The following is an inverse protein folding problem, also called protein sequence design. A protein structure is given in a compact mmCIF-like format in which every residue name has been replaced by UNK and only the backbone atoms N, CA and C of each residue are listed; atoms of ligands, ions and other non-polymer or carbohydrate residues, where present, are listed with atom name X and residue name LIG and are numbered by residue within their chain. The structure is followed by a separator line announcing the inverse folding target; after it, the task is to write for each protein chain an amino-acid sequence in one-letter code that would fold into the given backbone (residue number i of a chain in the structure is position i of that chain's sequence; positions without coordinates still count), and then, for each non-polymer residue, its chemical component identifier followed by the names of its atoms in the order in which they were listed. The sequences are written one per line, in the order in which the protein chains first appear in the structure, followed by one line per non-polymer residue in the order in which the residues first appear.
data_IF_593967810112
#
_entry.id   IF_593967810112
#
_cell.length_a   1.000
_cell.length_b   1.000
_cell.length_c   1.000
_cell.angle_alpha   90.00
_cell.angle_beta   90.00
_cell.angle_gamma   90.00
#
_symmetry.space_group_name_H-M   'P 1'
#
loop_
_entity.id
_entity.type
_entity.pdbx_description
1 polymer ?
#
# COMPACT_ATOMS: atom_id res chain seq x y z
N UNK A 1 20.73 31.12 -18.86
CA UNK A 1 20.88 30.41 -17.54
C UNK A 1 19.46 29.53 -16.64
N UNK A 2 19.23 28.78 -16.80
CA UNK A 2 18.49 28.03 -15.83
C UNK A 2 19.34 27.46 -14.56
N UNK A 3 18.60 28.45 -13.38
CA UNK A 3 19.80 27.62 -11.91
C UNK A 3 18.87 26.32 -11.90
N UNK A 4 19.24 25.38 -11.84
CA UNK A 4 18.51 24.21 -10.98
C UNK A 4 18.86 24.44 -9.58
N UNK A 5 17.67 24.69 -9.38
CA UNK A 5 17.65 24.46 -7.17
C UNK A 5 17.84 23.17 -6.90
N UNK A 6 18.72 22.92 -6.40
CA UNK A 6 18.36 21.34 -5.34
C UNK A 6 17.48 21.39 -4.30
N UNK A 7 16.15 21.25 -4.56
CA UNK A 7 15.31 20.83 -3.62
C UNK A 7 15.87 20.18 -2.36
N UNK A 8 15.74 20.48 -1.04
CA UNK A 8 16.04 19.30 -0.06
C UNK A 8 14.71 18.89 0.53
N UNK A 9 14.43 17.66 -0.42
CA UNK A 9 13.33 16.60 -0.28
C UNK A 9 13.61 16.28 0.83
N UNK A 10 12.99 15.96 1.65
CA UNK A 10 12.96 15.39 2.53
C UNK A 10 12.38 13.72 2.29
N UNK A 11 13.56 12.99 3.00
CA UNK A 11 13.77 11.80 2.70
C UNK A 11 12.84 11.03 3.67
N UNK A 12 11.50 10.39 2.98
CA UNK A 12 10.50 9.58 3.84
C UNK A 12 11.08 8.18 4.12
N UNK A 13 10.73 7.04 4.84
CA UNK A 13 11.36 5.65 5.07
C UNK A 13 9.68 5.00 4.06
N UNK A 14 10.25 4.13 4.43
CA UNK A 14 9.12 3.28 3.70
C UNK A 14 8.39 2.02 5.72
N UNK A 15 7.54 1.59 5.46
CA UNK A 15 7.06 0.72 6.73
C UNK A 15 7.57 -0.64 6.30
N UNK A 16 8.16 -1.10 7.69
CA UNK A 16 8.60 -2.24 7.71
C UNK A 16 7.54 -3.48 8.11
N UNK A 17 8.22 -4.40 6.86
CA UNK A 17 7.09 -5.54 6.39
C UNK A 17 7.12 -6.76 5.97
N UNK A 18 6.95 -7.94 7.12
CA UNK A 18 7.25 -9.37 6.75
C UNK A 18 6.21 -9.81 5.76
N UNK A 19 7.67 -10.00 4.02
CA UNK A 19 7.10 -10.75 3.42
C UNK A 19 7.29 -11.93 3.52
N UNK A 20 6.92 -13.24 3.53
CA UNK A 20 6.79 -14.69 3.47
C UNK A 20 7.95 -14.73 2.06
N UNK A 21 8.60 -15.89 1.71
CA UNK A 21 9.25 -16.42 0.66
C UNK A 21 8.03 -16.50 -0.61
N UNK A 22 8.25 -16.16 -1.94
CA UNK A 22 7.51 -16.77 -2.82
C UNK A 22 6.34 -15.35 -3.31
N UNK A 23 6.76 -14.21 -2.69
CA UNK A 23 6.15 -12.72 -2.81
C UNK A 23 6.88 -12.11 -3.81
N UNK A 24 6.32 -11.48 -5.13
CA UNK A 24 7.75 -10.27 -5.46
C UNK A 24 6.63 -8.71 -5.09
N UNK A 25 7.67 -7.78 -4.90
CA UNK A 25 7.02 -6.48 -4.96
C UNK A 25 6.91 -6.07 -6.30
N UNK A 26 6.14 -5.68 -6.81
CA UNK A 26 5.44 -4.84 -8.01
C UNK A 26 5.81 -3.47 -8.03
N UNK A 27 5.40 -3.05 -6.72
CA UNK A 27 5.36 -1.42 -6.44
C UNK A 27 5.15 -1.42 -4.72
N UNK A 28 6.08 -0.55 -4.78
CA UNK A 28 6.06 -0.05 -3.28
C UNK A 28 6.38 1.75 -2.82
N UNK A 29 5.26 2.40 -2.82
CA UNK A 29 5.44 3.52 -2.19
C UNK A 29 4.43 3.71 -1.03
N UNK A 30 4.43 2.72 -0.28
CA UNK A 30 4.00 3.04 1.32
C UNK A 30 4.89 3.52 2.56
N UNK A 31 4.81 4.13 2.24
CA UNK A 31 5.81 5.41 3.25
C UNK A 31 5.40 5.29 4.57
N UNK A 32 6.25 5.73 5.90
CA UNK A 32 6.21 6.00 6.80
C UNK A 32 5.81 7.25 7.32
N UNK A 33 4.11 7.77 6.79
CA UNK A 33 3.19 8.63 6.79
C UNK A 33 1.94 8.02 7.35
N UNK A 34 2.14 8.63 8.89
CA UNK A 34 0.94 8.38 9.53
C UNK A 34 -0.34 9.27 9.05
N UNK A 35 -1.29 8.97 8.42
CA UNK A 35 -2.52 10.09 7.98
C UNK A 35 -3.69 10.49 9.17
N UNK A 36 -3.32 9.72 10.08
CA UNK A 36 -4.66 10.48 10.93
C UNK A 36 -3.66 11.69 11.65
N UNK A 37 -2.00 11.70 11.71
CA UNK A 37 -1.57 12.66 12.22
C UNK A 37 -1.08 14.04 11.28
N UNK A 38 -1.26 14.28 9.94
CA UNK A 38 -1.76 15.22 9.03
C UNK A 38 -2.58 16.42 9.00
N UNK A 39 -1.78 17.57 8.67
CA UNK A 39 -3.06 18.57 8.42
C UNK A 39 -3.69 18.63 7.45
N UNK A 40 -5.26 18.47 7.37
CA UNK A 40 -5.95 18.39 6.31
C UNK A 40 -5.27 19.27 5.07
N UNK A 41 -5.09 20.59 4.94
CA UNK A 41 -4.35 20.93 4.14
C UNK A 41 -3.04 20.88 3.92
N UNK A 42 -2.12 19.95 4.03
CA UNK A 42 -0.82 19.33 3.84
C UNK A 42 -0.84 18.78 2.50
N UNK A 43 0.28 19.59 1.62
CA UNK A 43 0.21 18.91 0.47
C UNK A 43 1.08 17.69 0.25
N UNK A 44 1.27 16.89 1.25
CA UNK A 44 1.71 15.66 1.64
C UNK A 44 0.66 14.55 1.07
N UNK A 45 -0.82 14.65 1.40
CA UNK A 45 -1.85 14.03 0.81
C UNK A 45 -1.49 13.58 -0.81
N UNK A 46 -0.62 14.56 -1.36
CA UNK A 46 -0.48 13.90 -3.11
C UNK A 46 0.27 12.56 -3.05
N UNK A 47 0.75 12.35 -2.11
CA UNK A 47 1.51 11.15 -1.84
C UNK A 47 0.77 9.44 -1.26
N UNK A 48 -0.70 9.85 -1.36
CA UNK A 48 -1.67 9.04 -0.79
C UNK A 48 -2.38 8.64 -2.13
N UNK A 49 -2.10 7.69 -3.24
CA UNK A 49 -2.41 7.22 -4.48
C UNK A 49 -3.60 6.08 -4.39
N UNK A 50 -4.16 6.09 -5.27
CA UNK A 50 -5.20 4.93 -5.41
C UNK A 50 -3.95 3.36 -5.50
N UNK A 51 -3.18 3.52 -5.49
CA UNK A 51 -2.06 2.51 -6.11
C UNK A 51 -0.64 2.81 -5.16
N UNK A 52 -0.09 2.27 -3.86
CA UNK A 52 0.55 2.14 -3.13
C UNK A 52 1.40 1.23 -2.68
N UNK A 53 1.02 -0.38 -2.81
CA UNK A 53 1.73 -1.09 -2.71
C UNK A 53 0.82 -2.20 -3.71
N UNK A 54 1.86 -3.26 -4.01
CA UNK A 54 1.41 -4.68 -4.57
C UNK A 54 2.38 -5.02 -4.80
N UNK A 55 1.42 -6.60 -4.29
CA UNK A 55 2.73 -7.90 -4.09
C UNK A 55 2.04 -9.13 -4.96
N UNK A 56 2.79 -10.03 -5.35
CA UNK A 56 2.22 -10.82 -6.08
C UNK A 56 2.76 -12.02 -5.97
N UNK A 57 2.25 -13.16 -5.57
CA UNK A 57 2.53 -14.93 -5.79
C UNK A 57 2.65 -15.26 -6.48
N UNK A 58 3.13 -15.78 -7.59
CA UNK A 58 3.51 -16.47 -8.60
C UNK A 58 2.75 -17.53 -8.72
N UNK A 59 3.54 -18.38 -8.10
CA UNK A 59 2.66 -20.08 -8.13
C UNK A 59 1.37 -19.85 -7.98
N UNK A 60 0.99 -19.21 -7.31
CA UNK A 60 -0.65 -18.89 -6.76
C UNK A 60 -1.36 -18.34 -7.55
N UNK A 61 -0.75 -17.39 -8.51
CA UNK A 61 -1.73 -16.10 -9.25
C UNK A 61 -2.08 -15.39 -8.44
N UNK A 62 -1.98 -14.99 -7.39
CA UNK A 62 -2.36 -14.05 -6.33
C UNK A 62 -2.17 -12.67 -6.60
N UNK A 63 -2.81 -11.97 -6.58
CA UNK A 63 -2.27 -10.15 -5.89
C UNK A 63 -2.50 -9.33 -5.03
N UNK A 64 -2.00 -8.61 -4.09
CA UNK A 64 -2.64 -8.02 -3.14
C UNK A 64 -2.18 -6.71 -3.96
N UNK A 65 -2.97 -5.75 -3.91
CA UNK A 65 -2.97 -4.40 -4.01
C UNK A 65 -3.26 -3.51 -3.31
N UNK A 66 -2.69 -2.33 -2.94
CA UNK A 66 -3.25 -1.16 -1.86
C UNK A 66 -2.99 -0.41 -2.04
N UNK A 67 -4.03 0.86 -1.82
CA UNK A 67 -3.91 2.04 -2.09
C UNK A 67 -4.91 2.91 -1.25
N UNK A 68 -4.76 4.20 -1.20
CA UNK A 68 -5.86 5.19 -1.29
C UNK A 68 -6.62 5.61 -1.21
N UNK A 69 -8.19 5.75 -0.99
CA UNK A 69 -9.40 5.91 -1.66
C UNK A 69 -10.20 6.79 -0.85
N UNK A 70 -11.10 7.75 -1.13
CA UNK A 70 -10.79 8.69 -2.38
C UNK A 70 -9.06 9.05 -2.59
N UNK A 71 -8.45 8.89 -3.57
CA UNK A 71 -6.81 9.03 -3.90
C UNK A 71 -6.90 11.04 -2.97
N UNK A 72 -5.67 11.64 -2.50
CA UNK A 72 -5.42 12.74 -2.27
C UNK A 72 -6.00 13.59 -1.47
N UNK A 73 -7.44 12.71 -0.28
CA UNK A 73 -8.13 13.19 0.19
C UNK A 73 -8.08 12.72 1.87
N UNK A 74 -7.70 13.83 2.61
CA UNK A 74 -7.60 13.57 4.03
C UNK A 74 -8.68 12.89 4.63
N UNK A 75 -10.34 12.29 4.32
CA UNK A 75 -10.81 11.38 4.69
C UNK A 75 -11.08 10.40 3.80
N UNK A 76 -9.59 9.84 3.25
CA UNK A 76 -9.66 8.83 2.95
C UNK A 76 -9.70 7.21 3.51
N UNK A 77 -9.40 6.09 3.37
CA UNK A 77 -8.77 5.11 4.14
C UNK A 77 -7.83 4.70 2.94
N UNK A 78 -7.11 3.51 3.42
CA UNK A 78 -6.40 2.59 3.11
C UNK A 78 -7.32 1.29 2.47
N UNK A 79 -7.23 0.86 1.13
CA UNK A 79 -8.34 0.07 0.43
C UNK A 79 -6.99 -0.89 0.05
N UNK A 80 -7.23 -1.95 1.08
CA UNK A 80 -6.57 -3.32 0.23
C UNK A 80 -7.59 -4.10 -0.31
N UNK A 81 -6.92 -4.80 -1.51
CA UNK A 81 -7.67 -6.20 -2.23
C UNK A 81 -6.58 -6.53 -2.62
N UNK A 82 -7.45 -8.18 -2.31
CA UNK A 82 -6.60 -9.44 -2.94
C UNK A 82 -7.47 -10.15 -3.45
N UNK A 83 -6.32 -10.54 -5.05
CA UNK A 83 -7.20 -10.94 -5.91
C UNK A 83 -6.52 -11.86 -6.45
N UNK A 84 -7.54 -13.01 -7.16
CA UNK A 84 -6.99 -14.20 -8.00
C UNK A 84 -6.96 -14.04 -9.36
N UNK A 85 -6.29 -14.75 -9.97
CA UNK A 85 -5.75 -14.24 -11.55
C UNK A 85 -6.20 -12.55 -12.39
N UNK A 86 -5.96 -12.03 -11.44
CA UNK A 86 -6.26 -10.40 -11.73
C UNK A 86 -7.82 -10.42 -11.80
N UNK A 87 -8.78 -10.79 -11.33
CA UNK A 87 -10.54 -10.94 -11.72
C UNK A 87 -10.70 -9.61 -10.49
N UNK A 88 -10.40 -8.76 -11.00
CA UNK A 88 -10.78 -6.93 -10.21
C UNK A 88 -12.46 -6.71 -10.05
N UNK A 89 -13.38 -8.01 -11.11
CA UNK A 89 -14.70 -8.04 -10.77
C UNK A 89 -15.35 -8.74 -9.73
N UNK A 90 -14.64 -9.68 -9.59
CA UNK A 90 -14.46 -10.49 -7.93
C UNK A 90 -13.28 -10.77 -7.15
N UNK A 91 -12.97 -9.40 -6.17
CA UNK A 91 -11.82 -10.02 -5.54
C UNK A 91 -12.23 -11.01 -4.10
N UNK A 92 -11.11 -11.59 -4.07
CA UNK A 92 -11.15 -12.38 -2.99
C UNK A 92 -11.23 -12.26 -1.34
N UNK A 93 -10.71 -10.53 -1.42
CA UNK A 93 -11.23 -9.93 -0.13
C UNK A 93 -10.68 -8.84 0.06
N UNK A 94 -11.41 -7.78 0.44
CA UNK A 94 -11.49 -6.18 0.76
C UNK A 94 -10.90 -5.82 2.04
N UNK A 95 -9.95 -5.19 2.57
CA UNK A 95 -9.79 -4.87 4.26
C UNK A 95 -9.79 -2.64 3.96
N UNK A 96 -10.45 -2.45 4.70
CA UNK A 96 -10.69 -0.65 4.84
C UNK A 96 -9.83 -0.51 5.87
N UNK A 97 -9.03 0.27 6.07
CA UNK A 97 -8.39 1.08 7.62
C UNK A 97 -7.71 2.33 7.01
N UNK A 98 -7.89 3.04 7.91
CA UNK A 98 -7.01 4.49 8.05
C UNK A 98 -5.79 4.41 9.00
N UNK A 99 -5.98 3.26 9.46
CA UNK A 99 -4.66 3.00 10.45
C UNK A 99 -3.94 2.01 9.75
N UNK A 100 -2.32 2.90 9.93
CA UNK A 100 -1.22 1.74 9.10
C UNK A 100 -0.72 0.93 9.48
N UNK A 101 -1.07 0.68 10.99
CA UNK A 101 -0.79 -0.50 11.89
C UNK A 101 -1.56 -2.02 11.19
N UNK A 102 -3.14 -1.88 11.49
CA UNK A 102 -3.79 -2.10 10.92
C UNK A 102 -3.53 -2.86 9.67
N UNK A 103 -3.44 -2.14 8.94
CA UNK A 103 -2.93 -2.37 7.35
C UNK A 103 -1.69 -3.52 7.23
N UNK A 104 -0.70 -3.08 8.30
CA UNK A 104 0.62 -3.79 7.88
C UNK A 104 0.12 -5.45 8.32
N UNK A 105 -0.63 -5.67 9.88
CA UNK A 105 -0.86 -6.47 10.50
C UNK A 105 -1.54 -6.88 9.44
N UNK A 106 -2.67 -6.83 9.04
CA UNK A 106 -3.39 -7.79 7.95
C UNK A 106 -3.14 -8.41 6.84
N UNK A 107 -2.26 -7.45 6.04
CA UNK A 107 -1.37 -7.74 5.05
C UNK A 107 -0.28 -8.63 5.41
N UNK A 108 0.29 -8.88 6.30
CA UNK A 108 1.40 -9.83 7.32
C UNK A 108 0.53 -11.18 7.42
N UNK A 109 -0.29 -10.87 8.28
CA UNK A 109 -1.36 -12.33 8.31
C UNK A 109 -1.98 -13.08 6.95
N UNK A 110 -2.19 -11.95 6.07
CA UNK A 110 -2.93 -12.25 4.80
C UNK A 110 -1.97 -13.19 3.70
N UNK A 111 -0.71 -12.37 3.70
CA UNK A 111 0.65 -12.90 3.22
C UNK A 111 1.19 -14.55 3.44
N UNK A 112 1.27 -15.11 4.96
CA UNK A 112 1.05 -15.49 5.72
C UNK A 112 0.43 -16.82 5.04
N UNK A 113 -0.37 -16.55 5.06
CA UNK A 113 -2.25 -17.55 5.15
C UNK A 113 -1.93 -18.34 3.66
N UNK A 114 -1.90 -17.18 2.37
CA UNK A 114 -1.85 -17.71 1.53
C UNK A 114 -0.04 -18.34 1.00
N UNK A 115 0.53 -18.03 1.93
CA UNK A 115 1.97 -18.87 1.96
C UNK A 115 2.13 -20.30 2.38
N UNK A 116 1.27 -19.98 3.37
CA UNK A 116 1.20 -21.86 4.10
C UNK A 116 0.03 -22.66 3.54
N UNK A 117 -1.05 -22.29 3.16
CA UNK A 117 -2.50 -22.89 2.48
C UNK A 117 -1.50 -23.57 1.17
N UNK A 118 -1.67 -25.18 0.97
CA UNK A 118 -1.68 -25.85 -0.16
C UNK A 118 -2.13 -25.32 -1.32
#
# INVERSE_FOLDING_TARGET
MRQFVKLDVPKLNIHAMRIPTGWSVNKNNFWEIDPCNLDPDDDIWFMFTDSLLQLHHQKKSITLDMGWRPDFLPEGNFLVVILINEDWDKPIERFESNNYIEVIEFIETKLLEITTTD
#
